data_IF_800574730506
#
_entry.id   IF_800574730506
#
_cell.length_a   1.000
_cell.length_b   1.000
_cell.length_c   1.000
_cell.angle_alpha   90.00
_cell.angle_beta   90.00
_cell.angle_gamma   90.00
#
_symmetry.space_group_name_H-M   'P 1'
#
loop_
_entity.id
_entity.type
_entity.pdbx_description
1 polymer ?
#
# COMPACT_ATOMS: atom_id res chain seq x y z
N UNK A 1 -16.42 25.24 -69.08
CA UNK A 1 -14.91 24.82 -68.51
C UNK A 1 -13.26 25.43 -68.13
N UNK A 2 -13.54 24.99 -66.76
CA UNK A 2 -12.37 25.52 -65.75
C UNK A 2 -12.34 24.70 -64.66
N UNK A 3 -11.87 23.67 -65.26
CA UNK A 3 -10.50 23.16 -65.32
C UNK A 3 -9.54 23.62 -64.07
N UNK A 4 -9.10 22.76 -62.99
CA UNK A 4 -8.22 22.22 -62.33
C UNK A 4 -7.38 24.00 -61.83
N UNK A 5 -8.13 24.40 -60.59
CA UNK A 5 -7.21 24.69 -59.85
C UNK A 5 -7.56 24.77 -57.82
N UNK A 6 -8.67 23.95 -57.82
CA UNK A 6 -8.76 23.85 -56.43
C UNK A 6 -8.75 22.36 -55.71
N UNK A 7 -7.42 21.52 -56.10
CA UNK A 7 -7.39 20.16 -55.85
C UNK A 7 -6.35 20.68 -54.92
N UNK A 8 -5.51 21.38 -54.37
CA UNK A 8 -4.26 21.17 -53.71
C UNK A 8 -4.18 22.12 -52.34
N UNK A 9 -5.22 21.99 -52.15
CA UNK A 9 -5.46 22.59 -50.49
C UNK A 9 -6.34 21.91 -49.69
N UNK A 10 -6.96 20.14 -50.38
CA UNK A 10 -7.66 19.91 -49.27
C UNK A 10 -6.81 18.39 -49.01
N UNK A 11 -5.80 18.18 -49.48
CA UNK A 11 -4.72 16.91 -49.03
C UNK A 11 -3.28 17.73 -48.03
N UNK A 12 -3.21 18.66 -48.30
CA UNK A 12 -2.13 19.09 -47.31
C UNK A 12 -2.69 19.42 -45.87
N UNK A 13 -4.13 19.80 -45.69
CA UNK A 13 -4.52 19.73 -44.47
C UNK A 13 -5.23 18.93 -43.49
N UNK A 14 -5.29 17.60 -44.14
CA UNK A 14 -5.64 16.28 -43.79
C UNK A 14 -4.39 15.49 -43.24
N UNK A 15 -3.52 15.63 -43.61
CA UNK A 15 -2.22 14.96 -43.32
C UNK A 15 -1.44 15.42 -41.86
N UNK A 16 -1.88 16.95 -41.44
CA UNK A 16 -1.24 17.33 -40.59
C UNK A 16 -1.70 16.94 -39.07
N UNK A 17 -3.36 16.77 -39.24
CA UNK A 17 -4.35 16.04 -38.25
C UNK A 17 -3.84 14.68 -37.64
N UNK A 18 -3.59 14.18 -39.16
CA UNK A 18 -3.46 12.15 -38.91
C UNK A 18 -2.50 12.15 -37.94
N UNK A 19 -1.52 13.15 -37.50
CA UNK A 19 0.21 12.56 -36.97
C UNK A 19 -0.16 12.68 -35.26
N UNK A 20 -1.66 13.18 -35.07
CA UNK A 20 -1.39 14.43 -33.63
C UNK A 20 -2.38 13.28 -32.74
N UNK A 21 -2.84 12.10 -33.09
CA UNK A 21 -3.71 11.42 -32.29
C UNK A 21 -3.10 9.93 -31.72
N UNK A 22 -2.04 9.91 -31.86
CA UNK A 22 -1.47 8.28 -31.35
C UNK A 22 -0.82 8.73 -29.96
N UNK A 23 -0.40 9.52 -29.42
CA UNK A 23 0.37 9.09 -27.87
C UNK A 23 -0.59 8.72 -27.12
N UNK A 24 -1.19 7.60 -26.83
CA UNK A 24 -2.01 6.74 -25.71
C UNK A 24 -0.58 6.92 -24.86
N UNK A 25 -0.98 8.21 -23.80
CA UNK A 25 -0.20 7.86 -22.71
C UNK A 25 -0.51 6.85 -21.99
N UNK A 26 -0.02 5.24 -21.99
CA UNK A 26 -0.39 4.55 -21.31
C UNK A 26 -0.33 4.90 -19.52
N UNK A 27 -0.89 5.52 -18.82
CA UNK A 27 -1.05 5.72 -17.78
C UNK A 27 -1.17 4.40 -17.27
N UNK A 28 0.44 3.50 -17.26
CA UNK A 28 0.95 2.38 -15.95
C UNK A 28 0.69 2.74 -14.84
N UNK A 29 -0.57 2.33 -14.36
CA UNK A 29 -0.35 2.77 -12.68
C UNK A 29 0.64 2.07 -12.15
N UNK A 30 2.00 3.47 -12.07
CA UNK A 30 3.06 2.82 -11.08
C UNK A 30 2.54 2.40 -10.02
N UNK A 31 2.93 1.07 -9.38
CA UNK A 31 2.73 0.84 -8.30
C UNK A 31 2.93 1.60 -7.42
N UNK A 32 2.60 1.57 -5.88
CA UNK A 32 3.09 2.59 -4.75
C UNK A 32 4.28 1.62 -4.22
N UNK A 33 5.59 2.60 -4.03
CA UNK A 33 6.87 1.49 -3.29
C UNK A 33 6.30 0.52 -2.18
N UNK A 34 5.62 1.59 -1.59
CA UNK A 34 4.83 0.61 -0.40
C UNK A 34 4.14 -0.54 -0.73
N UNK A 35 3.55 -0.55 -1.61
CA UNK A 35 2.38 -1.60 -2.26
C UNK A 35 3.47 -2.32 -2.65
N UNK A 36 4.29 -2.76 -3.44
CA UNK A 36 5.30 -3.16 -3.76
C UNK A 36 6.07 -4.00 -3.12
N UNK A 37 6.81 -3.02 -2.14
CA UNK A 37 7.51 -3.77 -0.54
C UNK A 37 6.59 -4.74 0.32
N UNK A 38 5.08 -4.27 0.64
CA UNK A 38 4.43 -5.25 0.93
C UNK A 38 4.35 -6.77 0.50
N UNK A 39 4.22 -6.60 -1.09
CA UNK A 39 3.81 -7.24 -2.04
C UNK A 39 5.05 -8.54 -2.09
N UNK A 40 6.24 -8.12 -1.89
CA UNK A 40 7.56 -8.48 -1.81
C UNK A 40 7.84 -9.50 -0.42
N UNK A 41 7.46 -8.38 0.87
CA UNK A 41 7.63 -9.17 1.59
C UNK A 41 6.37 -10.34 2.24
N UNK A 42 5.14 -10.20 2.06
CA UNK A 42 4.47 -11.24 1.69
C UNK A 42 4.60 -12.73 1.10
N UNK A 43 5.22 -12.32 -0.08
CA UNK A 43 6.35 -13.30 -0.98
C UNK A 43 7.21 -14.27 -0.45
N UNK A 44 7.99 -13.09 0.60
CA UNK A 44 9.17 -13.87 1.51
C UNK A 44 8.57 -14.54 2.82
N UNK A 45 7.74 -13.85 3.17
CA UNK A 45 6.74 -14.63 4.63
C UNK A 45 6.42 -16.26 4.02
N UNK A 46 5.48 -15.97 2.70
CA UNK A 46 5.38 -17.64 2.32
C UNK A 46 6.54 -18.58 2.18
N UNK A 47 7.33 -18.52 1.20
CA UNK A 47 8.67 -19.00 1.03
C UNK A 47 9.72 -19.15 2.33
N UNK A 48 9.42 -18.49 3.19
CA UNK A 48 10.06 -18.95 4.43
C UNK A 48 9.79 -19.32 5.89
N UNK A 49 8.06 -19.45 5.65
CA UNK A 49 7.08 -19.76 6.51
C UNK A 49 7.23 -21.37 7.65
N UNK A 50 7.96 -22.20 6.88
CA UNK A 50 8.33 -23.54 7.53
C UNK A 50 9.73 -23.28 8.21
N UNK A 51 10.48 -22.52 7.81
CA UNK A 51 11.76 -22.09 8.63
C UNK A 51 11.40 -21.19 9.42
N UNK A 52 10.37 -20.37 9.75
CA UNK A 52 10.00 -19.34 10.71
C UNK A 52 9.06 -19.96 12.00
N UNK A 53 8.50 -21.24 11.79
CA UNK A 53 8.18 -21.71 12.36
C UNK A 53 8.87 -22.41 13.19
N UNK A 54 9.56 -23.00 12.37
CA UNK A 54 10.77 -24.30 13.11
C UNK A 54 10.47 -25.19 13.59
N UNK A 55 10.68 -25.62 14.81
CA UNK A 55 10.47 -26.40 15.71
C UNK A 55 8.64 -26.94 16.34
N UNK A 56 8.27 -25.20 16.43
CA UNK A 56 6.61 -24.70 16.61
C UNK A 56 6.51 -24.53 18.32
N UNK A 57 7.50 -24.49 18.83
CA UNK A 57 7.23 -24.23 20.20
C UNK A 57 7.48 -22.82 20.81
N UNK A 58 7.80 -21.99 20.04
CA UNK A 58 8.03 -20.32 20.19
C UNK A 58 6.26 -20.24 20.07
N UNK A 59 6.39 -19.57 21.55
CA UNK A 59 4.50 -18.95 21.72
C UNK A 59 5.04 -17.24 21.65
N UNK A 60 4.36 -16.70 20.44
CA UNK A 60 4.05 -15.60 20.08
C UNK A 60 2.69 -14.52 20.97
N UNK A 61 2.32 -13.94 21.41
CA UNK A 61 1.47 -13.37 21.67
C UNK A 61 0.77 -12.83 20.48
N UNK A 62 0.18 -13.06 19.97
CA UNK A 62 -1.13 -12.58 18.48
C UNK A 62 -2.40 -11.78 18.82
N UNK A 63 -2.58 -10.42 18.78
CA UNK A 63 -4.13 -10.38 18.77
C UNK A 63 -5.12 -10.87 18.68
N UNK A 64 -6.26 -11.25 19.62
CA UNK A 64 -7.28 -11.43 19.39
C UNK A 64 -8.77 -10.79 18.72
N UNK A 65 -8.04 -9.37 18.53
CA UNK A 65 -9.03 -8.52 17.96
C UNK A 65 -8.64 -8.28 16.13
N UNK A 66 -9.90 -8.24 15.39
CA UNK A 66 -9.98 -8.34 13.71
C UNK A 66 -9.32 -6.96 13.22
N UNK A 67 -9.13 -5.82 14.23
CA UNK A 67 -8.91 -4.54 13.89
C UNK A 67 -7.57 -4.13 13.85
N UNK A 68 -6.43 -4.59 12.83
CA UNK A 68 -5.00 -4.86 12.94
C UNK A 68 -4.43 -3.15 13.22
N UNK A 69 -5.09 -2.47 13.16
CA UNK A 69 -4.83 -0.66 13.01
C UNK A 69 -4.33 -0.73 14.53
N UNK A 70 -5.43 -1.51 15.41
CA UNK A 70 -5.20 -0.84 16.80
C UNK A 70 -4.06 -1.73 17.40
N UNK A 71 -3.59 -2.71 16.87
CA UNK A 71 -2.73 -3.66 17.68
C UNK A 71 -0.62 -3.54 16.82
N UNK A 72 -0.71 -2.48 16.31
CA UNK A 72 0.74 -2.70 15.24
C UNK A 72 1.58 -2.68 16.42
N UNK A 73 1.68 -2.34 17.45
CA UNK A 73 2.60 -2.25 18.46
C UNK A 73 3.14 -3.80 18.36
N UNK A 74 2.06 -4.43 19.32
CA UNK A 74 2.31 -5.87 19.78
C UNK A 74 2.66 -6.48 18.73
N UNK A 75 2.18 -6.44 17.36
CA UNK A 75 2.54 -7.30 15.79
C UNK A 75 3.73 -7.04 15.77
N UNK A 76 4.39 -6.07 16.10
CA UNK A 76 5.81 -5.56 15.72
C UNK A 76 6.92 -6.03 16.65
N UNK A 77 6.39 -6.31 18.12
CA UNK A 77 6.51 -7.35 19.46
C UNK A 77 7.25 -8.08 19.02
N UNK A 78 5.99 -8.85 18.33
CA UNK A 78 5.99 -10.64 17.82
C UNK A 78 7.07 -10.87 16.86
N UNK A 79 7.20 -9.64 16.20
CA UNK A 79 8.21 -9.52 14.50
C UNK A 79 9.66 -10.03 15.54
N UNK A 80 9.36 -8.80 16.19
CA UNK A 80 11.49 -8.91 16.92
C UNK A 80 11.19 -9.95 17.76
N UNK A 81 10.34 -10.65 18.48
CA UNK A 81 10.59 -11.88 19.08
C UNK A 81 10.93 -13.38 18.37
N UNK A 82 10.03 -13.39 16.79
CA UNK A 82 10.16 -14.30 16.04
C UNK A 82 12.22 -14.07 15.34
N UNK A 83 12.25 -12.84 15.03
CA UNK A 83 13.52 -12.14 15.15
C UNK A 83 14.68 -12.84 15.39
N UNK A 84 14.44 -12.53 16.62
CA UNK A 84 15.68 -13.30 17.41
C UNK A 84 16.18 -14.72 17.45
N UNK A 85 14.54 -15.21 17.87
CA UNK A 85 14.83 -16.98 17.56
C UNK A 85 14.79 -17.49 16.55
N UNK A 86 14.74 -16.77 15.22
CA UNK A 86 15.41 -17.28 13.42
C UNK A 86 16.56 -17.28 13.59
N UNK A 87 17.60 -18.35 13.00
CA UNK A 87 18.52 -18.55 12.91
C UNK A 87 18.74 -17.27 11.26
N UNK A 88 19.98 -16.51 11.74
CA UNK A 88 20.11 -15.91 10.07
C UNK A 88 21.08 -17.04 8.85
N UNK A 89 19.57 -17.50 8.09
CA UNK A 89 19.81 -17.77 6.91
C UNK A 89 19.77 -17.16 5.66
N UNK A 90 20.40 -17.35 4.33
CA UNK A 90 20.36 -16.72 3.41
C UNK A 90 19.14 -16.89 3.07
N UNK A 91 18.02 -15.19 2.85
CA UNK A 91 17.00 -14.88 2.26
C UNK A 91 15.93 -14.35 3.49
N UNK A 92 15.82 -15.01 5.13
CA UNK A 92 15.19 -14.77 5.81
C UNK A 92 15.61 -13.09 6.16
N UNK A 93 16.68 -12.62 6.09
CA UNK A 93 16.99 -11.49 6.67
C UNK A 93 16.35 -10.47 5.87
N UNK A 94 15.70 -10.45 4.58
CA UNK A 94 15.50 -9.72 3.73
C UNK A 94 13.88 -9.11 4.28
N UNK A 95 13.14 -10.59 4.46
CA UNK A 95 12.13 -10.28 5.07
C UNK A 95 11.91 -9.65 6.62
N UNK A 96 12.91 -9.69 7.29
CA UNK A 96 13.05 -9.00 8.38
C UNK A 96 13.73 -7.30 7.98
N UNK A 97 14.22 -7.36 7.09
CA UNK A 97 14.77 -6.04 6.96
C UNK A 97 13.40 -4.98 6.00
N UNK A 98 12.61 -6.21 5.49
CA UNK A 98 11.30 -5.24 4.34
C UNK A 98 10.01 -4.82 5.64
N UNK A 99 10.12 -6.01 6.42
CA UNK A 99 9.44 -5.95 7.69
C UNK A 99 9.51 -4.59 8.53
N UNK A 100 11.23 -4.12 8.71
CA UNK A 100 11.17 -2.62 9.63
C UNK A 100 11.08 -1.59 8.57
N UNK A 101 11.11 -1.65 7.20
CA UNK A 101 10.96 -0.46 6.44
C UNK A 101 9.28 -0.28 6.88
N UNK A 102 8.92 -1.54 6.14
CA UNK A 102 7.14 -1.36 6.92
C UNK A 102 6.95 0.07 8.00
N UNK A 103 7.13 -1.00 9.42
CA UNK A 103 7.56 -0.46 10.25
C UNK A 103 8.04 1.22 10.52
N UNK A 104 8.89 1.12 9.70
CA UNK A 104 9.29 3.28 9.66
C UNK A 104 8.64 3.66 8.95
N UNK A 105 7.99 3.29 7.56
CA UNK A 105 6.77 3.79 6.83
C UNK A 105 5.68 4.22 8.62
N UNK A 106 4.87 3.09 8.98
CA UNK A 106 4.11 3.64 9.74
C UNK A 106 4.25 4.39 10.62
N UNK A 107 5.65 3.97 11.52
CA UNK A 107 5.68 5.25 12.60
C UNK A 107 6.05 6.84 12.31
N UNK A 108 6.36 7.29 11.07
CA UNK A 108 6.10 7.94 10.15
C UNK A 108 4.94 8.38 9.62
N UNK A 109 3.94 7.77 9.35
CA UNK A 109 2.29 8.35 9.80
C UNK A 109 1.93 8.91 10.35
N UNK A 110 2.10 7.60 11.55
CA UNK A 110 1.68 8.20 13.04
C UNK A 110 2.07 9.31 13.51
N UNK A 111 3.40 9.93 13.04
CA UNK A 111 3.67 11.33 13.56
C UNK A 111 2.95 12.42 12.82
N UNK A 112 2.55 12.27 11.26
CA UNK A 112 1.88 13.10 10.87
C UNK A 112 0.02 13.48 11.57
N UNK A 113 -0.20 12.21 12.50
CA UNK A 113 -1.52 12.46 13.63
C UNK A 113 -1.80 13.74 14.30
N UNK A 114 -0.50 14.15 14.72
CA UNK A 114 -0.62 15.46 15.49
C UNK A 114 0.16 16.42 14.54
N UNK A 115 -0.86 16.67 13.68
CA UNK A 115 -0.33 17.65 12.19
C UNK A 115 -0.97 19.10 12.43
N UNK A 116 -1.11 19.92 11.32
CA UNK A 116 -1.58 20.73 11.99
C UNK A 116 -2.70 21.26 12.56
N UNK A 117 -3.26 22.14 13.44
CA UNK A 117 -4.28 22.74 14.08
C UNK A 117 -5.36 22.92 13.43
N UNK A 118 -6.34 22.66 13.00
CA UNK A 118 -7.56 22.90 12.21
C UNK A 118 -8.55 23.79 13.40
N UNK A 119 -9.20 24.02 12.29
CA UNK A 119 -10.76 24.89 12.89
C UNK A 119 -11.56 23.68 13.70
N UNK A 120 -12.66 24.11 14.20
CA UNK A 120 -13.67 23.40 14.84
C UNK A 120 -14.37 22.76 14.00
N UNK A 121 -14.60 23.06 12.96
CA UNK A 121 -15.62 22.48 11.78
C UNK A 121 -14.77 21.42 11.04
N UNK A 122 -13.33 21.48 10.98
CA UNK A 122 -13.09 20.45 10.06
C UNK A 122 -12.77 19.28 11.12
N UNK A 123 -12.48 19.40 12.48
CA UNK A 123 -12.21 18.92 13.26
C UNK A 123 -13.44 17.65 13.23
N UNK A 124 -14.60 18.55 13.45
CA UNK A 124 -15.83 17.93 13.40
C UNK A 124 -16.31 16.81 12.60
N UNK A 125 -15.98 17.44 11.29
CA UNK A 125 -16.01 16.82 9.92
C UNK A 125 -15.29 15.38 9.51
N UNK A 126 -13.76 15.49 10.65
CA UNK A 126 -13.09 14.20 10.37
C UNK A 126 -13.79 13.40 11.72
N UNK A 127 -13.53 13.87 12.64
CA UNK A 127 -14.54 13.23 14.20
C UNK A 127 -15.85 12.47 13.35
N UNK A 128 -16.38 13.23 12.65
CA UNK A 128 -17.90 11.99 12.10
C UNK A 128 -17.77 11.56 11.36
N UNK A 129 -16.28 11.33 10.46
CA UNK A 129 -15.51 9.92 9.72
C UNK A 129 -15.47 8.74 10.68
N UNK A 130 -14.56 9.21 11.39
CA UNK A 130 -13.83 8.12 12.31
C UNK A 130 -15.04 7.60 13.25
N UNK A 131 -15.92 8.28 14.20
CA UNK A 131 -17.10 7.56 14.42
C UNK A 131 -17.80 7.27 13.38
N UNK A 132 -17.71 7.21 12.26
CA UNK A 132 -18.17 6.14 10.83
C UNK A 132 -17.64 5.12 11.06
N UNK A 133 -16.55 5.39 10.66
CA UNK A 133 -15.44 3.68 10.66
C UNK A 133 -15.38 3.05 11.97
N UNK A 134 -15.45 3.61 13.27
CA UNK A 134 -15.92 2.45 14.20
C UNK A 134 -16.92 2.12 14.16
N UNK A 135 -17.94 2.74 13.76
CA UNK A 135 -19.75 2.14 13.94
C UNK A 135 -19.86 1.47 12.39
N UNK A 136 -18.77 1.19 11.45
CA UNK A 136 -19.56 0.20 10.33
C UNK A 136 -18.11 -0.95 10.34
N UNK A 137 -17.00 -0.79 10.51
CA UNK A 137 -15.40 -1.46 10.33
C UNK A 137 -15.24 -2.41 11.82
N UNK A 138 -15.36 -1.95 12.93
CA UNK A 138 -14.81 -2.04 14.29
C UNK A 138 -15.85 -2.86 14.93
N UNK A 139 -17.06 -2.94 14.80
CA UNK A 139 -18.62 -3.68 15.04
C UNK A 139 -18.94 -4.70 14.65
N UNK A 140 -17.94 -5.09 13.31
CA UNK A 140 -18.32 -6.24 12.81
C UNK A 140 -17.88 -7.52 13.44
N UNK A 141 -17.97 -7.65 14.92
CA UNK A 141 -18.13 -8.99 15.94
C UNK A 141 -19.18 -9.29 15.37
N UNK A 142 -19.41 -9.87 14.45
CA UNK A 142 -20.74 -10.82 13.85
C UNK A 142 -20.41 -12.22 13.26
N UNK A 143 -20.22 -13.39 13.90
CA UNK A 143 -20.29 -14.56 13.53
C UNK A 143 -18.70 -15.19 12.50
N UNK A 144 -18.00 -15.70 13.75
CA UNK A 144 -17.41 -17.13 12.87
C UNK A 144 -18.66 -17.86 13.39
#
# INVERSE_FOLDING_TARGET
>A
ANAEHCRTMRMLLHLSVLAFGAAYVCVIAVESPMNRLVAETLTLLSTHRTLLIGDGNLMIPTPEHKNHQLCIEEIFQGIDTLKNQTAQADGVEKLFQNLSLIKEYIDLQKKKCGGERWRVKQFLDYLQVFLGVINTEWTTESSD
#
